data_IF_168223544222
#
_entry.id   IF_168223544222
#
_cell.length_a   1.000
_cell.length_b   1.000
_cell.length_c   1.000
_cell.angle_alpha   90.00
_cell.angle_beta   90.00
_cell.angle_gamma   90.00
#
_symmetry.space_group_name_H-M   'P 1'
#
loop_
_entity.id
_entity.type
_entity.pdbx_description
1 polymer ?
#
# COMPACT_ATOMS: atom_id res chain seq x y z
N UNK A 1 -41.03 -63.52 -4.16
CA UNK A 1 -40.02 -62.84 -3.15
C UNK A 1 -40.81 -61.48 -2.57
N UNK A 2 -41.16 -61.65 -1.17
CA UNK A 2 -41.82 -60.68 -0.11
C UNK A 2 -41.85 -59.21 -0.35
N UNK A 3 -42.26 -58.79 -0.79
CA UNK A 3 -42.62 -57.32 -0.57
C UNK A 3 -41.94 -56.75 0.26
N UNK A 4 -42.37 -57.30 1.49
CA UNK A 4 -41.46 -56.76 2.93
C UNK A 4 -40.29 -56.76 3.14
N UNK A 5 -39.72 -58.02 2.17
CA UNK A 5 -37.88 -58.08 2.51
C UNK A 5 -37.29 -56.86 1.81
N UNK A 6 -38.15 -56.82 -0.02
CA UNK A 6 -37.60 -55.84 -0.54
C UNK A 6 -37.74 -54.38 -0.29
N UNK A 7 -38.74 -54.16 0.60
CA UNK A 7 -38.80 -52.70 0.99
C UNK A 7 -37.58 -52.90 2.05
N UNK A 8 -37.46 -53.46 3.05
CA UNK A 8 -36.39 -53.72 4.20
C UNK A 8 -34.64 -53.08 3.68
N UNK A 9 -34.59 -54.18 2.23
CA UNK A 9 -33.20 -53.91 1.61
C UNK A 9 -33.19 -52.68 1.25
N UNK A 10 -34.04 -51.68 0.64
CA UNK A 10 -34.12 -50.55 0.22
C UNK A 10 -33.90 -49.33 0.85
N UNK A 11 -34.60 -49.52 2.49
CA UNK A 11 -34.48 -48.52 3.44
C UNK A 11 -32.78 -48.73 4.07
N UNK A 12 -32.46 -49.50 3.92
CA UNK A 12 -31.55 -50.01 4.95
C UNK A 12 -30.28 -49.67 3.50
N UNK A 13 -30.22 -49.54 2.78
CA UNK A 13 -29.50 -49.00 1.43
C UNK A 13 -29.59 -47.14 1.83
N UNK A 14 -30.85 -46.65 1.86
CA UNK A 14 -30.90 -45.05 1.67
C UNK A 14 -30.17 -44.40 3.19
N UNK A 15 -30.27 -45.40 4.13
CA UNK A 15 -29.76 -45.17 5.56
C UNK A 15 -28.31 -45.10 5.23
N UNK A 16 -27.54 -45.92 4.97
CA UNK A 16 -26.22 -45.91 4.44
C UNK A 16 -25.24 -45.12 3.30
N UNK A 17 -26.77 -44.73 2.58
CA UNK A 17 -26.18 -43.56 1.69
C UNK A 17 -26.03 -42.21 2.27
N UNK A 18 -27.45 -42.08 3.39
CA UNK A 18 -27.38 -40.72 4.13
C UNK A 18 -26.34 -41.02 4.79
N UNK A 19 -25.78 -41.57 5.86
CA UNK A 19 -24.68 -41.50 6.70
C UNK A 19 -23.22 -41.00 5.20
N UNK A 20 -22.85 -41.90 4.46
CA UNK A 20 -21.38 -41.56 3.51
C UNK A 20 -22.27 -40.29 3.42
N UNK A 21 -23.18 -39.29 2.84
CA UNK A 21 -23.42 -38.12 2.15
C UNK A 21 -22.96 -37.48 3.58
N UNK A 22 -23.08 -37.63 4.53
CA UNK A 22 -23.33 -36.87 6.36
C UNK A 22 -21.78 -36.62 6.16
N UNK A 23 -21.00 -38.12 6.08
CA UNK A 23 -19.75 -37.94 6.48
C UNK A 23 -18.96 -37.26 5.67
N UNK A 24 -19.04 -37.05 4.24
CA UNK A 24 -18.15 -36.12 2.92
C UNK A 24 -18.75 -34.99 3.25
N UNK A 25 -19.85 -34.78 3.46
CA UNK A 25 -20.44 -32.62 4.22
C UNK A 25 -19.71 -32.39 5.51
N UNK A 26 -19.34 -33.28 6.27
CA UNK A 26 -18.76 -32.87 7.53
C UNK A 26 -17.35 -32.75 7.61
N UNK A 27 -16.46 -33.53 6.22
CA UNK A 27 -15.44 -33.63 5.82
C UNK A 27 -15.21 -32.37 4.85
N UNK A 28 -16.07 -31.92 4.07
CA UNK A 28 -16.50 -30.59 3.57
C UNK A 28 -16.45 -29.81 3.94
N UNK A 29 -17.11 -29.53 5.67
CA UNK A 29 -17.25 -28.10 6.12
C UNK A 29 -15.82 -27.92 7.11
N UNK A 30 -15.72 -29.08 7.37
CA UNK A 30 -14.21 -29.10 8.23
C UNK A 30 -12.74 -28.46 7.75
N UNK A 31 -12.57 -28.97 6.18
CA UNK A 31 -11.73 -28.24 4.99
C UNK A 31 -12.02 -26.97 5.50
N UNK A 32 -13.23 -26.44 4.71
CA UNK A 32 -13.12 -25.20 4.89
C UNK A 32 -13.18 -24.54 6.21
N UNK A 33 -13.33 -24.89 7.28
CA UNK A 33 -12.89 -24.08 8.04
C UNK A 33 -11.14 -24.69 8.92
N UNK A 34 -10.47 -25.13 8.52
CA UNK A 34 -9.11 -25.00 8.49
C UNK A 34 -8.38 -23.89 7.55
N UNK A 35 -8.73 -24.28 6.18
CA UNK A 35 -8.44 -23.33 5.51
C UNK A 35 -9.00 -22.03 5.78
N UNK A 36 -10.35 -21.16 6.15
CA UNK A 36 -10.01 -19.97 7.09
C UNK A 36 -9.16 -20.10 8.24
N UNK A 37 -9.39 -20.69 9.23
CA UNK A 37 -7.88 -20.48 10.15
C UNK A 37 -6.39 -20.19 9.77
N UNK A 38 -6.37 -20.69 8.72
CA UNK A 38 -5.15 -21.11 7.97
C UNK A 38 -4.85 -19.44 7.50
N UNK A 39 -5.72 -19.45 6.34
CA UNK A 39 -5.82 -17.52 5.83
C UNK A 39 -5.59 -17.04 6.82
N UNK A 40 -6.34 -16.43 7.92
CA UNK A 40 -6.63 -15.49 8.95
C UNK A 40 -5.77 -15.51 9.68
N UNK A 41 -4.74 -16.46 9.89
CA UNK A 41 -3.32 -17.24 10.50
C UNK A 41 -2.27 -16.10 9.55
N UNK A 42 -2.21 -16.42 8.53
CA UNK A 42 -1.33 -15.90 7.71
C UNK A 42 -1.76 -14.13 7.58
N UNK A 43 -2.74 -14.18 7.16
CA UNK A 43 -3.33 -12.30 7.14
C UNK A 43 -2.54 -11.70 8.52
N UNK A 44 -2.90 -12.39 9.96
CA UNK A 44 -2.67 -11.78 10.82
C UNK A 44 -0.86 -11.54 11.19
N UNK A 45 -0.20 -12.51 10.60
CA UNK A 45 1.62 -12.69 10.65
C UNK A 45 1.53 -11.84 9.93
N UNK A 46 1.11 -11.72 8.15
CA UNK A 46 1.78 -10.46 7.24
C UNK A 46 1.07 -9.21 7.62
N UNK A 47 0.38 -9.18 8.88
CA UNK A 47 -0.07 -7.29 9.32
C UNK A 47 0.63 -7.21 10.30
N UNK A 48 1.00 -8.03 11.05
CA UNK A 48 2.16 -8.06 11.99
C UNK A 48 3.60 -7.64 11.64
N UNK A 49 3.95 -8.31 10.54
CA UNK A 49 5.18 -8.72 9.75
C UNK A 49 5.71 -6.80 9.04
N UNK A 50 4.32 -6.31 8.76
CA UNK A 50 4.21 -5.64 7.91
C UNK A 50 4.60 -3.93 8.71
N UNK A 51 3.87 -3.92 10.17
CA UNK A 51 3.84 -2.81 10.71
C UNK A 51 5.31 -2.56 11.05
N UNK A 52 6.08 -3.56 11.85
CA UNK A 52 7.77 -3.15 11.84
C UNK A 52 8.99 -3.26 10.79
N UNK A 53 8.51 -3.67 9.41
CA UNK A 53 9.46 -3.91 8.38
C UNK A 53 9.53 -2.17 7.97
N UNK A 54 11.02 -2.52 7.86
CA UNK A 54 11.52 -1.29 7.72
C UNK A 54 11.16 -0.58 6.41
N UNK A 55 10.51 1.01 6.55
CA UNK A 55 10.30 1.97 5.55
C UNK A 55 10.74 3.38 5.33
N UNK A 56 11.24 4.06 4.51
CA UNK A 56 11.68 5.22 4.35
C UNK A 56 11.76 5.56 3.18
N UNK A 57 10.32 6.89 2.91
CA UNK A 57 10.57 7.69 1.86
C UNK A 57 11.76 8.33 1.37
N UNK A 58 12.18 8.52 0.56
CA UNK A 58 13.16 9.13 -0.10
C UNK A 58 12.83 10.16 -0.31
N UNK A 59 13.72 11.64 0.42
CA UNK A 59 13.25 12.77 0.42
C UNK A 59 14.01 13.40 -0.90
N UNK A 60 15.41 12.97 -0.39
CA UNK A 60 16.54 13.46 -1.42
C UNK A 60 17.78 12.85 -1.93
N UNK A 61 18.40 12.89 -3.02
CA UNK A 61 19.02 12.41 -3.19
C UNK A 61 20.64 13.14 -3.95
N UNK A 62 21.61 12.50 -3.23
CA UNK A 62 23.04 12.94 -3.23
C UNK A 62 23.58 11.95 -4.06
N UNK A 63 24.52 12.44 -5.22
CA UNK A 63 25.71 11.63 -6.02
C UNK A 63 26.74 11.55 -5.10
N UNK A 64 27.75 10.71 -4.35
CA UNK A 64 28.57 10.55 -3.69
C UNK A 64 29.63 10.01 -4.94
N UNK A 65 30.45 10.68 -5.13
CA UNK A 65 31.44 10.30 -6.16
C UNK A 65 32.54 9.34 -5.51
N UNK A 66 32.23 7.69 -6.41
CA UNK A 66 33.15 6.67 -5.86
C UNK A 66 32.74 6.00 -4.48
N UNK A 67 31.58 6.28 -3.98
CA UNK A 67 30.90 5.63 -2.85
C UNK A 67 29.70 4.65 -3.23
N UNK A 68 28.57 5.43 -4.41
CA UNK A 68 27.53 4.83 -4.44
C UNK A 68 26.54 6.21 -4.34
N UNK A 69 25.45 6.25 -4.20
CA UNK A 69 24.52 7.11 -4.26
C UNK A 69 23.96 6.77 -2.79
N UNK A 70 23.93 8.01 -2.24
CA UNK A 70 23.57 8.41 -0.93
C UNK A 70 21.84 9.25 -1.11
N UNK A 71 20.80 8.05 -0.60
CA UNK A 71 19.61 8.81 -0.39
C UNK A 71 19.56 9.08 0.84
N UNK A 72 18.97 10.06 1.13
CA UNK A 72 17.74 10.77 2.50
C UNK A 72 16.95 10.43 2.59
N UNK A 73 16.19 10.58 4.02
CA UNK A 73 14.96 10.12 4.48
C UNK A 73 14.28 9.94 5.74
N UNK A 74 13.41 10.50 6.38
CA UNK A 74 13.03 9.80 8.04
C UNK A 74 12.49 8.05 7.76
N UNK A 75 12.89 7.69 8.31
CA UNK A 75 12.34 6.02 8.77
C UNK A 75 11.05 6.44 9.27
N UNK A 76 10.18 6.08 8.15
CA UNK A 76 8.21 5.72 8.88
C UNK A 76 8.12 4.50 10.13
N UNK A 77 9.02 3.47 9.87
CA UNK A 77 9.13 2.44 10.64
C UNK A 77 10.13 1.51 10.62
N UNK A 78 9.96 0.78 11.40
CA UNK A 78 11.10 -0.55 11.35
C UNK A 78 12.26 -0.13 11.78
N UNK A 79 13.58 -0.73 11.62
CA UNK A 79 14.98 -0.56 11.43
C UNK A 79 15.52 -0.95 10.03
N UNK A 80 16.77 -0.21 10.06
CA UNK A 80 17.82 -0.66 9.03
C UNK A 80 19.15 -1.02 9.60
N UNK A 81 20.32 -1.68 9.12
CA UNK A 81 21.36 -1.85 9.65
C UNK A 81 22.71 -1.94 8.16
N UNK A 82 23.54 -1.43 8.54
CA UNK A 82 24.56 -1.87 7.65
C UNK A 82 24.61 -3.60 7.27
N UNK A 83 24.16 -3.61 5.56
CA UNK A 83 24.91 -4.62 5.52
C UNK A 83 22.93 -5.76 5.21
N UNK A 84 22.38 -4.68 5.54
CA UNK A 84 20.60 -5.12 5.01
C UNK A 84 20.34 -5.07 3.34
N UNK A 85 19.89 -5.93 2.79
CA UNK A 85 19.44 -5.66 1.81
C UNK A 85 17.74 -5.18 1.60
N UNK A 86 17.49 -4.03 1.06
CA UNK A 86 16.31 -3.56 0.65
C UNK A 86 15.77 -3.26 -0.88
N UNK A 87 14.05 -3.14 -0.93
CA UNK A 87 13.91 -2.70 -1.80
C UNK A 87 13.64 -1.38 -1.98
N UNK A 88 13.88 -0.83 -3.26
CA UNK A 88 13.33 0.26 -3.70
C UNK A 88 12.29 0.30 -4.76
N UNK A 89 11.12 1.00 -4.19
CA UNK A 89 9.63 0.88 -4.67
C UNK A 89 8.84 2.08 -4.92
N UNK A 90 8.52 1.86 -6.35
CA UNK A 90 7.71 3.37 -6.95
C UNK A 90 8.15 3.80 -8.14
N UNK A 91 7.40 4.50 -9.12
CA UNK A 91 7.68 4.79 -10.17
C UNK A 91 7.60 3.97 -11.67
N UNK A 92 8.08 2.15 -11.15
CA UNK A 92 8.06 1.29 -12.12
C UNK A 92 7.51 -0.10 -10.88
N UNK A 93 7.07 -0.95 -11.66
CA UNK A 93 7.29 -2.57 -11.58
C UNK A 93 8.42 -3.10 -11.69
N UNK A 94 9.63 -2.60 -11.86
CA UNK A 94 10.92 -3.16 -11.92
C UNK A 94 10.97 -3.33 -10.47
N UNK A 95 11.80 -5.05 -9.89
CA UNK A 95 12.13 -4.96 -8.70
C UNK A 95 13.64 -4.36 -8.37
N UNK A 96 14.21 -3.63 -7.62
CA UNK A 96 15.17 -2.56 -7.62
C UNK A 96 15.68 -2.93 -6.35
N UNK A 97 16.74 -3.78 -5.98
CA UNK A 97 17.59 -4.47 -4.62
C UNK A 97 19.00 -3.46 -4.66
N UNK A 98 18.76 -3.17 -3.51
CA UNK A 98 20.08 -2.33 -3.03
C UNK A 98 20.61 -2.65 -2.01
N UNK A 99 22.21 -2.84 -1.36
CA UNK A 99 22.72 -2.76 -0.35
C UNK A 99 22.90 -2.17 0.35
N UNK A 100 22.62 -1.71 1.69
CA UNK A 100 22.81 -0.59 2.62
C UNK A 100 24.77 -0.88 3.31
N UNK A 101 25.10 0.34 2.64
CA UNK A 101 26.99 0.14 3.10
C UNK A 101 27.06 0.86 3.82
N UNK A 102 26.19 2.17 4.13
CA UNK A 102 27.03 3.00 5.37
C UNK A 102 25.37 3.82 5.90
N UNK A 103 24.97 4.08 6.93
CA UNK A 103 24.33 5.17 7.36
C UNK A 103 24.73 6.14 8.08
N UNK A 104 24.15 7.41 8.05
CA UNK A 104 24.71 8.51 8.64
C UNK A 104 23.16 9.38 9.00
N UNK A 105 23.63 9.95 9.86
CA UNK A 105 22.12 11.09 11.00
C UNK A 105 23.26 11.98 10.92
N UNK A 106 23.15 13.30 11.32
CA UNK A 106 23.40 14.19 11.36
C UNK A 106 25.25 14.42 11.17
N UNK A 107 25.27 14.22 10.01
CA UNK A 107 27.04 13.20 9.95
C UNK A 107 27.71 12.94 10.72
N UNK A 108 26.65 11.91 11.81
CA UNK A 108 27.78 10.89 12.66
C UNK A 108 26.81 9.29 11.83
N UNK A 109 28.24 9.17 11.64
CA UNK A 109 28.50 6.98 11.21
C UNK A 109 27.31 6.63 12.49
N UNK A 110 26.43 5.75 11.79
CA UNK A 110 25.33 4.73 12.68
C UNK A 110 25.61 3.38 11.92
N UNK A 111 26.14 2.26 12.95
CA UNK A 111 25.79 0.81 12.21
C UNK A 111 24.25 0.63 12.47
N UNK A 112 22.92 1.10 12.72
CA UNK A 112 22.06 0.89 12.79
C UNK A 112 21.03 2.23 13.16
N UNK A 113 20.26 2.03 12.06
CA UNK A 113 18.83 3.44 12.83
C UNK A 113 17.38 2.81 12.90
N UNK A 114 16.72 3.51 13.27
CA UNK A 114 14.96 2.99 14.19
C UNK A 114 14.17 4.16 13.64
N UNK A 115 12.81 3.64 13.86
CA UNK A 115 11.73 4.92 13.41
C UNK A 115 11.68 5.88 14.37
N UNK A 116 11.36 6.70 13.20
CA UNK A 116 11.66 8.38 13.78
C UNK A 116 13.02 9.28 13.59
N UNK A 117 14.13 8.22 12.92
CA UNK A 117 15.33 8.88 12.47
C UNK A 117 15.33 9.43 11.21
N UNK A 118 15.91 10.92 10.62
CA UNK A 118 16.53 11.35 10.01
C UNK A 118 17.73 10.68 9.52
N UNK A 119 17.69 9.86 8.15
CA UNK A 119 19.05 9.30 8.17
C UNK A 119 19.69 9.74 6.48
N UNK A 120 20.73 9.38 5.92
CA UNK A 120 21.14 8.90 4.58
C UNK A 120 21.62 7.43 4.36
N UNK A 121 21.35 6.60 3.89
CA UNK A 121 21.84 5.54 3.30
C UNK A 121 22.73 5.48 1.97
N UNK A 122 23.69 5.15 2.42
CA UNK A 122 24.42 5.05 0.89
C UNK A 122 24.39 3.30 0.68
N UNK A 123 24.41 3.66 -0.36
CA UNK A 123 23.77 2.33 -1.23
C UNK A 123 24.63 1.82 -1.83
N UNK A 124 24.68 -0.23 -2.41
CA UNK A 124 25.61 -0.20 -3.28
C UNK A 124 24.37 -1.22 -4.12
N UNK A 125 24.81 -1.86 -5.18
CA UNK A 125 24.32 -2.65 -6.11
C UNK A 125 22.81 -1.63 -6.78
N UNK A 126 22.62 -0.73 -7.39
CA UNK A 126 22.09 0.02 -7.98
C UNK A 126 22.54 1.27 -8.78
N UNK A 127 22.21 1.25 -9.72
CA UNK A 127 22.19 2.29 -10.51
C UNK A 127 21.63 3.96 -9.70
N UNK A 128 22.59 5.15 -9.59
CA UNK A 128 21.46 6.24 -9.70
C UNK A 128 20.58 6.52 -10.46
N UNK A 129 20.71 6.44 -11.85
CA UNK A 129 19.55 6.60 -12.58
C UNK A 129 18.43 5.68 -11.90
N UNK A 130 18.06 4.62 -11.02
CA UNK A 130 17.47 3.71 -10.97
C UNK A 130 16.62 4.34 -9.70
N UNK A 131 17.09 5.43 -9.24
CA UNK A 131 17.13 6.07 -7.90
C UNK A 131 16.17 7.67 -8.05
N UNK A 132 14.73 8.15 -7.58
CA UNK A 132 14.42 9.09 -7.37
C UNK A 132 13.47 9.24 -6.30
N UNK A 133 13.59 10.72 -5.81
CA UNK A 133 12.82 11.32 -4.91
C UNK A 133 11.55 11.06 -5.31
N UNK A 134 10.93 10.69 -3.68
CA UNK A 134 9.48 9.40 -3.85
C UNK A 134 9.02 8.59 -3.81
N UNK A 135 10.26 7.43 -4.54
CA UNK A 135 10.46 5.88 -4.12
C UNK A 135 10.23 5.86 -2.97
N UNK A 136 10.50 4.83 -2.47
CA UNK A 136 10.56 3.94 -1.13
C UNK A 136 11.22 3.21 -0.65
N UNK A 137 12.11 3.19 0.22
CA UNK A 137 13.59 2.35 0.70
C UNK A 137 12.31 1.38 1.48
N UNK A 138 12.16 -0.01 1.52
CA UNK A 138 11.45 -0.64 2.05
C UNK A 138 12.45 -2.08 2.29
N UNK A 139 11.97 -2.81 3.36
CA UNK A 139 12.14 -4.15 3.59
C UNK A 139 11.68 -5.10 2.11
N UNK A 140 12.34 -6.08 1.87
CA UNK A 140 12.36 -7.04 0.51
C UNK A 140 10.61 -7.30 0.56
N UNK A 141 9.78 -7.04 -0.53
CA UNK A 141 8.84 -7.17 -0.40
C UNK A 141 7.51 -7.21 0.84
N UNK A 142 7.52 -6.15 1.64
CA UNK A 142 6.92 -5.55 1.91
C UNK A 142 6.10 -4.44 1.74
N UNK A 143 6.09 -3.73 0.51
CA UNK A 143 5.65 -2.79 -0.05
C UNK A 143 5.49 -3.37 -1.60
N UNK A 144 4.07 -2.60 -2.16
CA UNK A 144 4.25 -3.16 -3.45
C UNK A 144 4.17 -1.61 -4.39
N UNK A 145 4.41 -1.38 -5.44
CA UNK A 145 3.96 -0.13 -6.64
C UNK A 145 2.18 -0.77 -7.06
N UNK A 146 1.43 0.80 -6.83
CA UNK A 146 0.09 0.60 -7.55
C UNK A 146 -0.14 1.81 -7.93
N UNK A 147 -1.02 1.96 -8.97
CA UNK A 147 -1.82 2.74 -9.60
C UNK A 147 -3.09 3.43 -9.27
N UNK A 148 -3.68 2.33 -8.72
CA UNK A 148 -4.82 2.68 -8.59
C UNK A 148 -5.89 2.32 -6.99
N UNK A 149 -6.63 3.80 -6.71
CA UNK A 149 -6.25 3.95 -4.95
C UNK A 149 -7.80 4.07 -4.67
N UNK A 150 -8.64 4.10 -3.62
CA UNK A 150 -8.99 4.46 -3.04
C UNK A 150 -9.29 5.02 -1.91
N UNK A 151 -9.62 6.22 -1.78
CA UNK A 151 -9.10 7.79 -1.12
C UNK A 151 -10.56 8.13 -0.53
N UNK A 152 -10.41 8.53 1.24
CA UNK A 152 -11.27 9.41 1.76
C UNK A 152 -10.47 10.58 1.94
N UNK A 153 -11.12 11.42 1.46
CA UNK A 153 -10.49 13.44 1.36
C UNK A 153 -11.95 13.69 2.22
N UNK A 154 -11.11 14.61 3.46
CA UNK A 154 -12.19 15.59 3.78
C UNK A 154 -11.49 17.28 2.90
N UNK A 155 -12.58 17.74 2.60
CA UNK A 155 -12.89 18.70 1.43
C UNK A 155 -12.39 20.08 2.37
N UNK A 156 -11.14 20.95 1.89
CA UNK A 156 -10.97 21.96 3.28
C UNK A 156 -11.55 23.75 2.35
N UNK A 157 -12.12 23.98 3.05
CA UNK A 157 -13.07 25.35 2.68
C UNK A 157 -12.04 26.66 3.18
N UNK A 158 -11.63 27.08 1.69
CA UNK A 158 -10.32 28.33 1.25
C UNK A 158 -11.68 29.33 0.82
N UNK A 159 -12.53 29.50 1.44
CA UNK A 159 -13.40 30.62 0.95
C UNK A 159 -13.83 30.81 -0.87
N UNK A 160 -13.04 29.67 -1.77
CA UNK A 160 -13.36 30.04 -3.25
C UNK A 160 -14.02 28.34 -3.68
N UNK A 161 -15.30 28.29 -4.18
CA UNK A 161 -15.73 27.81 -4.80
C UNK A 161 -15.08 26.91 -6.03
N UNK A 162 -14.03 27.96 -6.97
CA UNK A 162 -13.82 26.88 -8.21
C UNK A 162 -13.07 26.06 -7.74
N UNK A 163 -12.77 24.85 -6.71
CA UNK A 163 -11.66 23.86 -6.37
C UNK A 163 -12.64 22.74 -6.02
N UNK A 164 -14.14 22.79 -5.97
CA UNK A 164 -15.26 22.07 -6.30
C UNK A 164 -15.34 21.48 -7.64
N UNK A 165 -14.77 22.26 -8.40
CA UNK A 165 -15.16 22.11 -9.83
C UNK A 165 -13.92 21.05 -10.44
N UNK A 166 -12.57 21.19 -9.35
CA UNK A 166 -11.98 20.29 -10.12
C UNK A 166 -12.14 18.89 -9.24
N UNK A 167 -12.80 18.21 -8.33
CA UNK A 167 -13.25 17.63 -7.94
C UNK A 167 -14.68 16.52 -8.92
N UNK A 168 -14.01 16.17 -10.00
CA UNK A 168 -14.94 15.65 -10.92
C UNK A 168 -14.77 14.44 -11.50
N UNK A 169 -15.32 13.41 -11.81
CA UNK A 169 -15.08 12.27 -12.66
C UNK A 169 -14.30 12.65 -13.81
N UNK A 170 -13.34 12.16 -14.15
CA UNK A 170 -12.72 12.77 -15.58
C UNK A 170 -11.36 13.79 -15.73
N UNK A 171 -11.78 14.06 -14.99
CA UNK A 171 -10.36 15.33 -14.18
C UNK A 171 -9.38 15.30 -13.72
N UNK A 172 -8.31 15.57 -14.13
CA UNK A 172 -6.65 15.56 -13.55
C UNK A 172 -6.29 15.97 -12.02
N UNK A 173 -5.79 15.90 -11.37
CA UNK A 173 -5.80 16.43 -9.97
C UNK A 173 -4.14 16.12 -9.99
N UNK A 174 -3.82 16.91 -8.97
CA UNK A 174 -2.45 16.89 -8.30
C UNK A 174 -2.19 15.83 -6.79
N UNK A 175 -1.84 14.53 -6.95
CA UNK A 175 -1.75 13.55 -5.42
C UNK A 175 -0.60 14.03 -5.13
N UNK A 176 -0.82 14.26 -3.60
CA UNK A 176 0.29 14.58 -2.86
C UNK A 176 0.20 13.00 -1.70
N UNK A 177 1.55 12.12 -1.70
CA UNK A 177 1.61 10.93 -1.00
C UNK A 177 3.01 10.99 -0.90
N UNK A 178 3.07 10.77 0.91
CA UNK A 178 4.48 11.14 1.61
C UNK A 178 5.25 12.11 1.05
N UNK A 179 6.45 11.98 0.40
CA UNK A 179 7.16 13.14 -0.19
C UNK A 179 7.15 13.53 -1.44
N UNK A 180 6.14 13.24 -2.51
CA UNK A 180 5.87 12.94 -3.85
C UNK A 180 4.66 13.43 -4.09
N UNK A 181 4.65 14.32 -4.99
CA UNK A 181 2.99 14.93 -5.77
C UNK A 181 3.02 14.10 -7.09
N UNK A 182 2.28 13.53 -7.69
CA UNK A 182 1.93 12.54 -8.50
C UNK A 182 0.43 12.83 -9.57
N UNK A 183 0.23 13.00 -10.66
CA UNK A 183 -1.17 12.88 -11.04
C UNK A 183 -1.88 12.11 -10.98
N UNK A 184 -2.75 12.11 -11.18
CA UNK A 184 -3.98 11.43 -11.10
C UNK A 184 -5.32 11.65 -11.69
N UNK A 185 -6.01 10.53 -12.24
CA UNK A 185 -7.54 11.01 -12.44
C UNK A 185 -8.68 10.44 -11.74
N UNK A 186 -9.47 11.49 -11.79
CA UNK A 186 -10.70 10.71 -10.69
C UNK A 186 -11.66 9.64 -11.83
N UNK A 187 -11.91 8.22 -11.29
CA UNK A 187 -12.39 7.61 -11.71
C UNK A 187 -13.73 8.00 -11.38
N UNK A 188 -14.20 7.87 -9.98
CA UNK A 188 -15.02 7.63 -9.05
C UNK A 188 -15.01 8.39 -8.19
N UNK A 189 -16.59 8.66 -8.21
CA UNK A 189 -16.92 9.92 -6.45
C UNK A 189 -17.88 9.09 -6.22
N UNK A 190 -17.68 8.79 -4.83
CA UNK A 190 -18.74 8.16 -3.95
C UNK A 190 -19.37 8.72 -2.51
N UNK A 191 -20.59 9.58 -2.90
CA UNK A 191 -20.79 10.74 -1.89
C UNK A 191 -21.33 11.59 -2.95
N UNK A 192 -21.24 12.85 -2.07
CA UNK A 192 -21.55 14.16 -2.71
C UNK A 192 -20.33 15.09 -2.44
N UNK A 193 -19.99 15.46 -3.16
CA UNK A 193 -18.07 16.59 -3.28
C UNK A 193 -19.12 17.85 -2.56
N UNK A 194 -18.91 17.91 -1.28
CA UNK A 194 -19.19 19.11 -0.66
C UNK A 194 -18.21 19.77 0.56
N UNK A 195 -18.40 21.29 0.78
CA UNK A 195 -17.21 21.28 1.70
C UNK A 195 -17.37 21.07 3.16
N UNK A 196 -16.42 20.13 4.04
CA UNK A 196 -15.92 20.20 5.09
C UNK A 196 -16.65 18.37 5.35
N UNK A 197 -17.32 17.63 4.18
CA UNK A 197 -17.44 16.61 4.23
C UNK A 197 -16.58 15.38 3.65
N UNK A 198 -16.47 14.45 4.23
CA UNK A 198 -15.66 13.44 4.17
C UNK A 198 -16.21 12.74 2.31
N UNK A 199 -15.55 12.53 1.31
CA UNK A 199 -15.80 11.55 0.15
C UNK A 199 -14.65 11.00 -0.10
N UNK A 200 -15.42 9.86 -0.89
CA UNK A 200 -14.56 8.34 -1.21
C UNK A 200 -14.51 8.84 -2.54
N UNK A 201 -13.02 8.79 -3.23
CA UNK A 201 -12.75 8.96 -4.01
C UNK A 201 -11.92 8.17 -4.84
N UNK A 202 -11.93 7.77 -6.35
CA UNK A 202 -11.05 6.36 -6.95
C UNK A 202 -10.39 6.86 -7.71
N UNK A 203 -9.00 7.35 -7.60
CA UNK A 203 -8.00 7.84 -8.05
C UNK A 203 -7.21 6.67 -9.11
N UNK A 204 -6.81 7.20 -10.34
CA UNK A 204 -5.92 6.31 -10.74
C UNK A 204 -4.89 7.02 -11.35
N UNK A 205 -3.36 6.81 -10.62
CA UNK A 205 -2.26 7.59 -11.15
C UNK A 205 -1.92 7.34 -12.15
N UNK A 206 -0.69 8.41 -12.30
CA UNK A 206 0.07 8.28 -13.82
C UNK A 206 1.06 7.67 -13.94
N UNK A 207 1.31 7.33 -12.85
CA UNK A 207 2.90 6.31 -12.09
C UNK A 207 2.29 5.39 -11.30
N UNK A 208 2.76 4.20 -11.30
CA UNK A 208 3.24 3.51 -9.93
C UNK A 208 3.77 4.02 -8.98
N UNK A 209 3.31 3.92 -7.93
CA UNK A 209 3.62 4.18 -7.03
C UNK A 209 3.62 3.22 -5.07
N UNK A 210 5.22 2.96 -4.79
CA UNK A 210 5.10 2.70 -3.15
C UNK A 210 4.04 3.30 -1.93
N UNK A 211 2.69 2.15 -1.86
CA UNK A 211 1.86 2.75 -1.01
C UNK A 211 1.04 1.57 -0.46
N UNK A 212 0.55 1.83 0.79
CA UNK A 212 -0.39 1.03 1.45
C UNK A 212 -1.69 1.64 1.95
N UNK A 213 -2.65 1.13 2.68
CA UNK A 213 -3.16 1.82 3.15
C UNK A 213 -3.15 2.77 4.55
N UNK A 214 -4.01 3.48 4.56
CA UNK A 214 -3.59 4.49 5.70
C UNK A 214 -2.67 5.23 5.29
N UNK A 215 -1.86 5.37 4.55
CA UNK A 215 -0.95 6.22 3.82
C UNK A 215 -1.79 7.74 3.72
N UNK A 216 -1.32 8.36 4.56
CA UNK A 216 -1.76 10.29 4.37
C UNK A 216 -1.52 10.55 2.68
N UNK A 217 -3.20 10.84 2.38
CA UNK A 217 -3.18 11.63 0.91
C UNK A 217 -3.54 12.63 1.03
N UNK A 218 -3.13 14.02 0.06
CA UNK A 218 -3.74 15.36 -0.23
C UNK A 218 -4.02 15.14 -1.27
N UNK A 219 -4.75 16.56 -2.11
CA UNK A 219 -4.76 16.88 -3.46
C UNK A 219 -4.36 18.32 -3.46
N UNK A 220 -3.75 18.67 -4.75
CA UNK A 220 -3.02 19.84 -4.48
C UNK A 220 -3.58 20.67 -5.71
N UNK A 221 -4.42 21.87 -5.21
CA UNK A 221 -5.36 22.04 -6.74
C UNK A 221 -3.80 23.36 -6.99
N UNK A 222 -3.64 23.83 -7.89
CA UNK A 222 -3.32 25.71 -8.66
C UNK A 222 -4.55 26.78 -8.82
N UNK A 223 -4.09 27.58 -7.82
CA UNK A 223 -5.10 28.50 -7.77
C UNK A 223 -4.65 29.38 -9.04
N UNK A 224 -5.72 29.76 -9.69
CA UNK A 224 -5.48 30.61 -11.12
C UNK A 224 -4.96 32.41 -10.39
N UNK A 225 -4.13 32.38 -10.82
CA UNK A 225 -3.82 33.91 -9.96
C UNK A 225 -2.83 33.80 -8.62
N UNK A 226 -2.90 32.48 -8.25
CA UNK A 226 -1.62 31.80 -7.05
C UNK A 226 -0.44 31.65 -7.20
N UNK A 227 0.37 32.20 -6.74
CA UNK A 227 1.92 31.45 -7.15
C UNK A 227 2.28 30.01 -6.41
N UNK A 228 1.63 29.99 -5.55
CA UNK A 228 1.73 28.75 -4.49
C UNK A 228 0.77 28.12 -4.59
N UNK A 229 0.69 26.31 -5.00
CA UNK A 229 -0.16 25.29 -4.48
C UNK A 229 -0.93 25.31 -3.44
N UNK A 230 -2.11 25.13 -3.55
CA UNK A 230 -2.77 24.86 -2.01
C UNK A 230 -3.83 23.68 -2.12
N UNK A 231 -3.22 22.95 -0.91
CA UNK A 231 -3.76 21.69 -0.58
C UNK A 231 -5.62 22.04 -0.42
N UNK A 232 -6.42 21.23 -1.62
CA UNK A 232 -8.06 21.24 -1.52
C UNK A 232 -8.25 20.09 -0.88
N UNK A 233 -8.12 18.93 -0.45
CA UNK A 233 -8.61 18.21 0.08
C UNK A 233 -7.39 17.44 0.96
N UNK A 234 -7.68 16.81 1.73
CA UNK A 234 -7.14 15.71 2.65
C UNK A 234 -7.41 14.37 3.31
N UNK A 235 -6.20 13.42 3.49
CA UNK A 235 -7.16 12.19 3.83
C UNK A 235 -6.52 11.40 4.12
N UNK A 236 -6.55 10.56 3.49
CA UNK A 236 -5.99 8.82 3.50
C UNK A 236 -6.97 7.75 2.25
N UNK A 237 -5.87 7.09 2.34
CA UNK A 237 -5.59 6.06 1.29
C UNK A 237 -6.53 5.03 2.22
N UNK A 238 -7.66 4.26 1.51
CA UNK A 238 -8.90 3.45 2.30
C UNK A 238 -8.58 2.08 1.48
N UNK A 239 -8.29 2.20 0.67
CA UNK A 239 -8.07 0.45 -0.19
C UNK A 239 -6.89 0.98 -1.34
N UNK A 240 -6.15 -0.31 -1.67
CA UNK A 240 -5.41 -0.35 -3.29
C UNK A 240 -6.48 -0.99 -4.00
N UNK A 241 -6.80 -0.43 -5.23
CA UNK A 241 -7.60 -1.52 -6.14
C UNK A 241 -6.85 -1.70 -7.35
N UNK A 242 -6.78 -3.45 -8.25
CA UNK A 242 -5.84 -3.69 -8.69
C UNK A 242 -6.40 -3.65 -9.95
#
# INVERSE_FOLDING_TARGET
MNKKIVIGIVLSFLIIVILILGVILFKLLKNKSDINVSNNKIISENSNLSSDAFLMPIEDLMMNTGRGPLVTGRIERGKVKIGDEIEIVGFSNKKIIATVIGIEAFRTKKDEAVAGEHIGLLLNNVLPTDLKRGQVCAKINSIKSHKKIKVQVNILDYNNEPYLSLLKVGNEVNCYIRVQSVKGVIRKIEGKVDLKQDVNLIIELTEPVGIEEGVRFAIIGDQVGSKRPHQIASGKILEIIE
#
